data_IF_338733662290
#
_entry.id   IF_338733662290
#
_cell.length_a   1.000
_cell.length_b   1.000
_cell.length_c   1.000
_cell.angle_alpha   90.00
_cell.angle_beta   90.00
_cell.angle_gamma   90.00
#
_symmetry.space_group_name_H-M   'P 1'
#
loop_
_entity.id
_entity.type
_entity.pdbx_description
1 polymer ?
#
# COMPACT_ATOMS: atom_id res chain seq x y z
N UNK A 1 55.86 -35.95 10.73
CA UNK A 1 55.05 -35.37 8.85
C UNK A 1 53.55 -35.37 9.77
N UNK A 2 53.37 -34.07 9.21
CA UNK A 2 52.45 -32.72 9.67
C UNK A 2 50.85 -33.91 9.89
N UNK A 3 50.88 -33.31 11.07
CA UNK A 3 49.06 -33.60 11.31
C UNK A 3 48.14 -32.38 10.63
N UNK A 4 47.18 -32.71 10.07
CA UNK A 4 46.32 -31.91 9.52
C UNK A 4 45.28 -31.70 10.39
N UNK A 5 45.02 -30.54 10.99
CA UNK A 5 44.15 -29.55 11.77
C UNK A 5 42.98 -29.13 10.77
N UNK A 6 41.57 -30.03 10.93
CA UNK A 6 40.59 -29.68 9.62
C UNK A 6 39.65 -28.53 11.01
N UNK A 7 39.88 -27.43 10.47
CA UNK A 7 39.21 -26.28 10.93
C UNK A 7 37.37 -26.21 10.30
N UNK A 8 36.29 -27.02 10.77
CA UNK A 8 35.17 -26.73 10.93
C UNK A 8 34.66 -25.01 11.31
N UNK A 9 34.46 -24.13 10.13
CA UNK A 9 34.34 -22.99 10.05
C UNK A 9 32.69 -23.28 10.23
N UNK A 10 31.53 -23.40 11.04
CA UNK A 10 30.20 -22.68 11.08
C UNK A 10 30.41 -21.92 11.01
N UNK A 11 30.21 -21.05 9.47
CA UNK A 11 29.44 -19.56 9.36
C UNK A 11 28.04 -19.69 9.58
N UNK A 12 27.55 -19.02 11.21
CA UNK A 12 26.54 -18.66 11.46
C UNK A 12 26.00 -17.61 10.68
N UNK A 13 25.16 -17.88 9.23
CA UNK A 13 24.61 -16.89 9.00
C UNK A 13 23.35 -16.25 9.69
N UNK A 14 23.77 -15.32 9.87
CA UNK A 14 22.59 -14.30 10.88
C UNK A 14 22.05 -13.26 9.37
N UNK A 15 21.03 -13.96 9.88
CA UNK A 15 20.09 -13.26 8.61
C UNK A 15 19.14 -11.95 9.33
N UNK A 16 19.71 -11.01 9.32
CA UNK A 16 19.80 -9.65 9.73
C UNK A 16 17.88 -9.50 9.09
N UNK A 17 17.14 -9.85 9.66
CA UNK A 17 15.75 -9.06 8.85
C UNK A 17 15.91 -8.22 9.46
N UNK A 18 15.75 -7.11 8.43
CA UNK A 18 15.20 -5.52 9.03
C UNK A 18 13.68 -5.58 9.45
N UNK A 19 13.42 -5.34 10.55
CA UNK A 19 12.37 -5.08 11.28
C UNK A 19 11.81 -4.05 10.37
N UNK A 20 10.86 -3.75 9.24
CA UNK A 20 10.16 -2.86 8.88
C UNK A 20 9.11 -1.96 9.82
N UNK A 21 9.29 -1.15 10.08
CA UNK A 21 7.87 -0.75 11.44
C UNK A 21 7.13 0.25 10.58
N UNK A 22 6.39 1.13 9.92
CA UNK A 22 6.41 2.35 9.23
C UNK A 22 4.99 2.71 10.86
N UNK A 23 5.41 4.30 11.01
CA UNK A 23 4.58 5.11 11.77
C UNK A 23 4.54 6.41 10.72
N UNK A 24 3.43 6.67 10.41
CA UNK A 24 2.71 7.81 9.45
C UNK A 24 1.67 8.53 10.12
N UNK A 25 1.71 9.89 9.62
CA UNK A 25 0.37 10.75 10.59
C UNK A 25 -0.74 10.62 9.18
N UNK A 26 -2.22 9.78 9.96
CA UNK A 26 -3.06 10.28 8.49
C UNK A 26 -4.05 10.80 9.06
N UNK A 27 -5.15 10.90 8.22
CA UNK A 27 -6.08 11.85 8.22
C UNK A 27 -7.08 11.62 9.90
N UNK A 28 -6.87 10.12 10.34
CA UNK A 28 -6.97 10.05 11.66
C UNK A 28 -5.76 9.97 12.93
N UNK A 29 -5.22 10.93 12.46
CA UNK A 29 -3.81 10.65 13.76
C UNK A 29 -2.64 9.83 13.52
N UNK A 30 -2.07 9.37 14.15
CA UNK A 30 -0.96 8.08 14.21
C UNK A 30 -1.08 6.83 13.88
N UNK A 31 -0.73 6.40 12.21
CA UNK A 31 -0.98 4.91 11.65
C UNK A 31 0.19 4.68 11.87
N UNK A 32 -0.20 2.85 12.25
CA UNK A 32 1.02 2.13 12.87
C UNK A 32 1.41 0.93 12.33
N UNK A 33 1.94 0.69 11.36
CA UNK A 33 2.51 -1.36 11.18
C UNK A 33 3.60 -1.80 11.27
N UNK A 34 3.43 -2.33 11.81
CA UNK A 34 4.54 -3.73 12.26
C UNK A 34 5.45 -4.43 11.17
N UNK A 35 4.95 -4.58 9.81
CA UNK A 35 5.81 -5.27 8.65
C UNK A 35 5.06 -4.70 7.28
N UNK A 36 5.51 -4.77 6.61
CA UNK A 36 5.31 -4.64 5.19
C UNK A 36 4.25 -4.79 4.77
N UNK A 37 3.27 -4.29 4.04
CA UNK A 37 1.90 -5.40 4.12
C UNK A 37 1.86 -5.70 2.31
N UNK A 38 1.50 -6.60 2.60
CA UNK A 38 1.35 -7.70 1.10
C UNK A 38 0.51 -8.00 0.57
N UNK A 39 -0.72 -7.56 1.10
CA UNK A 39 -2.60 -7.86 0.67
C UNK A 39 -2.85 -6.53 0.72
N UNK A 40 -2.75 -5.29 -0.21
CA UNK A 40 -3.42 -4.40 -0.01
C UNK A 40 -4.64 -3.99 -0.75
N UNK A 41 -5.61 -3.61 -0.45
CA UNK A 41 -6.71 -3.15 -1.04
C UNK A 41 -6.87 -1.88 -1.00
N UNK A 42 -7.12 -1.04 -2.70
CA UNK A 42 -7.25 0.45 -2.33
C UNK A 42 -8.65 0.92 -2.52
N UNK A 43 -9.26 1.86 -2.28
CA UNK A 43 -10.46 2.81 -2.08
C UNK A 43 -10.42 3.39 -3.01
N UNK A 44 -9.81 4.04 -3.84
CA UNK A 44 -9.86 4.97 -4.66
C UNK A 44 -8.67 5.18 -5.85
N UNK A 45 -8.86 5.46 -6.93
CA UNK A 45 -8.38 5.62 -8.19
C UNK A 45 -6.32 5.78 -8.15
N UNK A 46 -6.54 7.08 -7.41
CA UNK A 46 -4.78 7.66 -6.99
C UNK A 46 -3.98 6.79 -6.16
N UNK A 47 -5.03 5.97 -4.88
CA UNK A 47 -4.20 4.97 -4.50
C UNK A 47 -3.24 4.01 -5.25
N UNK A 48 -4.52 3.57 -6.33
CA UNK A 48 -4.17 2.00 -7.17
C UNK A 48 -2.62 3.06 -7.73
N UNK A 49 -2.88 3.78 -8.54
CA UNK A 49 -1.83 5.11 -9.17
C UNK A 49 -0.42 5.12 -8.29
N UNK A 50 -0.61 5.57 -6.69
CA UNK A 50 0.68 5.72 -5.92
C UNK A 50 1.40 4.32 -5.85
N UNK A 51 0.04 3.43 -5.40
CA UNK A 51 0.91 2.12 -5.35
C UNK A 51 1.86 1.57 -6.98
N UNK A 52 1.30 1.76 -8.08
CA UNK A 52 1.58 1.26 -9.64
C UNK A 52 3.02 2.25 -9.85
N UNK A 53 3.27 3.61 -9.15
CA UNK A 53 4.10 4.52 -9.22
C UNK A 53 5.49 3.82 -8.76
N UNK A 54 5.52 2.81 -7.86
CA UNK A 54 6.44 2.35 -6.95
C UNK A 54 6.48 0.77 -7.00
N UNK A 55 5.82 0.32 -8.49
CA UNK A 55 5.45 -1.44 -8.69
C UNK A 55 5.28 -2.44 -7.52
N UNK A 56 4.35 -1.81 -6.88
CA UNK A 56 3.45 -2.04 -5.65
C UNK A 56 2.28 -2.63 -6.19
N UNK A 57 1.59 -4.09 -6.14
CA UNK A 57 -0.08 -4.30 -6.96
C UNK A 57 -0.87 -4.25 -6.15
N UNK A 58 -1.75 -4.09 -5.67
CA UNK A 58 -3.09 -4.28 -5.07
C UNK A 58 -3.75 -5.61 -5.04
N UNK A 59 -4.60 -5.85 -4.43
CA UNK A 59 -4.95 -7.29 -4.61
C UNK A 59 -6.74 -6.92 -4.76
N UNK A 60 -7.25 -5.58 -4.40
CA UNK A 60 -8.09 -5.70 -4.78
C UNK A 60 -8.55 -3.71 -4.84
N UNK A 61 -9.33 -3.61 -5.57
CA UNK A 61 -9.68 -1.84 -5.84
C UNK A 61 -10.80 -1.71 -6.74
N UNK A 62 -11.16 -0.47 -5.78
CA UNK A 62 -12.67 -0.50 -5.94
C UNK A 62 -12.75 1.20 -7.23
N UNK A 63 -13.00 -0.06 -8.67
CA UNK A 63 -12.86 -0.08 -9.63
C UNK A 63 -14.23 1.03 -10.49
N UNK A 64 -14.84 1.01 -9.53
CA UNK A 64 -16.11 1.51 -9.77
C UNK A 64 -17.14 0.61 -10.46
N UNK A 65 -16.62 -0.99 -10.65
CA UNK A 65 -16.92 -2.00 -11.60
C UNK A 65 -16.12 -1.76 -13.22
N UNK A 66 -15.63 -1.29 -12.97
CA UNK A 66 -14.91 -0.72 -14.64
C UNK A 66 -13.08 -0.76 -14.46
N UNK A 67 -12.98 -1.93 -15.11
CA UNK A 67 -10.99 -1.85 -14.99
C UNK A 67 -10.62 -0.74 -15.99
N UNK A 68 -11.48 -0.48 -16.91
CA UNK A 68 -10.99 1.04 -18.18
C UNK A 68 -10.73 2.59 -16.96
N UNK A 69 -11.31 2.31 -15.75
CA UNK A 69 -11.05 3.29 -15.20
C UNK A 69 -9.55 3.66 -14.26
N UNK A 70 -8.79 2.62 -14.19
CA UNK A 70 -7.21 2.62 -13.88
C UNK A 70 -6.71 2.87 -15.63
N UNK A 71 -5.95 3.80 -15.67
CA UNK A 71 -5.48 4.51 -16.81
C UNK A 71 -4.60 3.13 -17.42
N UNK A 72 -4.54 3.30 -18.94
CA UNK A 72 -4.00 1.83 -19.13
C UNK A 72 -2.09 1.66 -19.09
N UNK A 73 -1.49 2.87 -18.83
CA UNK A 73 -0.25 3.12 -18.22
C UNK A 73 -0.08 2.96 -16.47
N UNK A 74 -0.82 2.97 -16.12
CA UNK A 74 -1.09 2.47 -14.46
C UNK A 74 -1.09 1.29 -14.68
N UNK A 75 -2.27 0.60 -15.39
CA UNK A 75 -2.10 -0.53 -15.22
C UNK A 75 -1.33 -1.77 -15.58
N UNK A 76 -0.64 -1.47 -16.91
CA UNK A 76 0.42 -1.90 -16.80
C UNK A 76 1.81 -1.99 -15.88
N UNK A 77 1.75 -1.44 -15.10
CA UNK A 77 2.56 -1.56 -13.94
C UNK A 77 1.71 -2.59 -11.91
N UNK A 78 0.69 -2.61 -12.90
CA UNK A 78 -0.04 -3.55 -11.87
C UNK A 78 -0.34 -5.32 -12.37
N UNK A 79 -0.06 -6.07 -11.36
CA UNK A 79 -0.69 -7.57 -11.29
C UNK A 79 -2.19 -7.30 -11.43
N UNK A 80 -2.69 -8.53 -11.76
CA UNK A 80 -4.54 -8.40 -12.24
C UNK A 80 -4.82 -8.33 -10.50
N UNK A 81 -6.09 -7.67 -10.36
CA UNK A 81 -6.57 -7.50 -9.07
C UNK A 81 -8.29 -8.28 -9.14
N UNK A 82 -8.56 -7.88 -7.89
CA UNK A 82 -10.15 -8.52 -7.58
C UNK A 82 -11.04 -7.12 -7.67
N UNK A 83 -12.02 -6.62 -8.50
CA UNK A 83 -13.12 -5.53 -8.04
C UNK A 83 -13.43 -5.66 -6.96
N UNK A 84 -13.74 -4.44 -6.00
CA UNK A 84 -14.10 -4.61 -4.59
C UNK A 84 -15.63 -3.59 -5.00
N UNK A 85 -16.21 -3.46 -6.05
CA UNK A 85 -17.51 -2.68 -6.09
C UNK A 85 -17.07 -1.33 -6.78
N UNK A 86 -17.86 -0.96 -5.87
CA UNK A 86 -17.48 0.94 -6.44
C UNK A 86 -17.23 2.04 -5.43
N UNK A 87 -16.53 3.40 -5.85
CA UNK A 87 -15.85 3.88 -4.83
C UNK A 87 -17.16 4.35 -4.13
N UNK A 88 -18.09 4.94 -4.38
CA UNK A 88 -19.31 5.35 -3.64
C UNK A 88 -19.29 4.33 -2.63
N UNK A 89 -19.80 2.80 -2.76
CA UNK A 89 -20.30 1.92 -2.13
C UNK A 89 -19.26 0.47 -2.17
N UNK A 90 -18.00 0.78 -1.59
CA UNK A 90 -16.96 -0.64 -1.75
C UNK A 90 -17.86 -1.65 -1.08
N UNK A 91 -17.61 -2.81 -1.65
CA UNK A 91 -18.09 -4.28 -0.65
C UNK A 91 -17.13 -4.79 -0.16
N UNK A 92 -18.03 -4.24 1.38
CA UNK A 92 -17.43 -5.18 2.42
C UNK A 92 -17.09 -6.21 2.36
N UNK A 93 -17.91 -7.01 1.69
CA UNK A 93 -17.82 -9.00 1.76
C UNK A 93 -16.94 -9.38 0.83
N UNK A 94 -16.69 -8.59 -0.33
CA UNK A 94 -15.70 -8.75 -1.56
C UNK A 94 -14.03 -8.33 -0.44
N UNK A 95 -14.28 -7.55 0.37
CA UNK A 95 -13.18 -7.00 0.80
C UNK A 95 -12.65 -8.01 1.69
N UNK A 96 -13.68 -8.18 2.72
CA UNK A 96 -13.19 -9.50 3.44
C UNK A 96 -12.84 -10.57 2.90
N UNK A 97 -13.37 -11.06 1.59
CA UNK A 97 -13.02 -12.36 1.47
C UNK A 97 -11.52 -12.46 0.72
N UNK A 98 -11.02 -11.21 0.04
CA UNK A 98 -9.37 -11.18 0.21
C UNK A 98 -8.46 -10.88 1.09
N UNK A 99 -9.10 -10.96 2.47
CA UNK A 99 -8.34 -10.96 3.39
C UNK A 99 -7.13 -10.39 3.34
N UNK A 100 -7.16 -9.17 3.16
CA UNK A 100 -6.29 -7.89 3.56
C UNK A 100 -5.42 -7.90 4.72
N UNK A 101 -4.03 -7.06 4.66
CA UNK A 101 -3.49 -6.64 5.84
C UNK A 101 -3.65 -5.14 5.73
N UNK A 102 -3.37 -4.83 4.46
CA UNK A 102 -3.93 -3.08 4.69
C UNK A 102 -4.98 -2.70 3.70
N UNK A 103 -5.71 -2.25 4.32
CA UNK A 103 -6.86 -0.90 3.51
C UNK A 103 -6.42 0.37 3.28
N UNK A 104 -6.59 1.16 2.01
CA UNK A 104 -6.10 2.18 2.17
C UNK A 104 -7.53 2.84 1.66
N UNK A 105 -8.03 3.56 2.18
CA UNK A 105 -9.38 4.57 1.55
C UNK A 105 -9.28 5.87 2.41
N UNK A 106 -10.19 6.88 1.41
CA UNK A 106 -9.78 8.50 0.85
C UNK A 106 -11.01 8.90 2.54
N UNK A 107 -10.63 9.49 3.35
CA UNK A 107 -11.01 10.07 4.44
C UNK A 107 -12.66 10.60 4.18
N UNK A 108 -12.99 10.82 3.03
CA UNK A 108 -14.09 12.11 2.95
C UNK A 108 -15.16 10.85 2.79
N UNK A 109 -14.84 10.08 1.68
CA UNK A 109 -15.81 9.34 1.22
C UNK A 109 -15.84 7.74 1.87
N UNK A 110 -15.20 7.10 2.57
CA UNK A 110 -15.13 6.50 3.31
C UNK A 110 -15.47 6.46 4.81
N UNK A 111 -15.20 7.42 5.16
CA UNK A 111 -15.60 7.89 6.68
C UNK A 111 -17.04 7.09 7.26
N UNK A 112 -18.01 7.21 6.37
CA UNK A 112 -19.03 6.08 7.22
C UNK A 112 -19.22 4.95 7.22
N UNK A 113 -17.97 4.04 6.61
CA UNK A 113 -17.82 2.73 6.38
C UNK A 113 -16.56 2.69 7.54
N UNK A 114 -15.82 3.08 7.50
CA UNK A 114 -14.37 3.23 8.59
C UNK A 114 -14.36 2.26 9.97
N UNK A 115 -15.29 2.02 10.80
CA UNK A 115 -15.52 1.09 11.63
C UNK A 115 -15.82 -0.43 11.12
N UNK A 116 -16.80 -0.44 9.98
CA UNK A 116 -16.47 -1.75 9.60
C UNK A 116 -15.72 -2.22 8.38
N UNK A 117 -14.38 -0.89 7.59
CA UNK A 117 -13.47 -1.52 7.25
C UNK A 117 -12.54 -2.32 8.51
N UNK A 118 -11.91 -0.94 9.78
CA UNK A 118 -10.99 -1.63 10.61
C UNK A 118 -11.86 -2.82 11.05
N UNK A 119 -12.87 -3.27 11.47
CA UNK A 119 -13.13 -5.11 11.47
C UNK A 119 -12.39 -6.22 10.41
N UNK A 120 -12.35 -5.41 9.39
CA UNK A 120 -11.40 -6.39 8.33
C UNK A 120 -9.82 -6.31 8.41
N UNK A 121 -9.14 -5.04 8.07
CA UNK A 121 -8.01 -5.00 8.33
C UNK A 121 -7.09 -3.58 8.90
N UNK A 122 -6.40 -3.16 9.28
CA UNK A 122 -5.58 -2.07 9.10
C UNK A 122 -5.85 -1.03 8.74
N UNK A 123 -6.85 0.15 8.47
CA UNK A 123 -7.14 1.22 7.53
C UNK A 123 -6.21 2.13 7.25
N UNK A 124 -5.61 3.12 6.63
CA UNK A 124 -4.91 4.31 6.61
C UNK A 124 -6.21 5.58 5.56
N UNK A 125 -6.41 6.20 6.45
CA UNK A 125 -7.16 7.35 5.84
C UNK A 125 -6.12 8.24 5.43
N UNK A 126 -6.06 8.57 3.72
CA UNK A 126 -5.93 9.35 2.99
C UNK A 126 -7.09 10.54 2.59
N UNK A 127 -6.41 11.64 1.74
CA UNK A 127 -7.37 12.45 0.91
C UNK A 127 -7.02 11.95 -0.44
N UNK A 128 -8.12 11.65 -1.12
CA UNK A 128 -8.01 11.20 -2.51
C UNK A 128 -9.29 11.83 -3.31
N UNK A 129 -10.20 12.63 -2.51
CA UNK A 129 -11.88 13.31 -3.20
C UNK A 129 -11.70 14.44 -3.14
N UNK A 130 -11.28 15.14 -3.96
CA UNK A 130 -11.85 16.64 -3.66
C UNK A 130 -10.55 17.68 -3.00
N UNK A 131 -9.39 16.90 -3.44
CA UNK A 131 -8.30 16.76 -2.71
C UNK A 131 -7.32 17.94 -3.93
N UNK A 132 -6.23 18.85 -3.33
CA UNK A 132 -5.38 19.38 -3.94
C UNK A 132 -4.69 18.47 -4.91
N UNK A 133 -3.50 18.86 -5.77
CA UNK A 133 -2.77 18.39 -6.08
C UNK A 133 -1.60 18.32 -5.18
N UNK A 134 -1.47 18.76 -4.32
CA UNK A 134 -0.13 18.82 -3.51
C UNK A 134 -0.86 17.70 -1.82
N UNK A 135 -2.28 17.58 -1.84
CA UNK A 135 -2.52 16.83 -0.90
C UNK A 135 -2.75 14.99 -1.45
N UNK A 136 -2.55 14.79 -2.88
CA UNK A 136 -2.61 13.91 -3.73
C UNK A 136 -0.85 13.72 -3.54
N UNK A 137 -0.13 14.24 -3.70
CA UNK A 137 1.11 14.02 -3.53
C UNK A 137 1.60 13.56 -2.36
N UNK A 138 0.98 14.22 -1.13
CA UNK A 138 1.08 13.89 0.28
C UNK A 138 0.59 12.95 0.48
N UNK A 139 -0.12 11.98 -0.25
CA UNK A 139 -1.06 10.79 0.21
C UNK A 139 -0.02 9.74 -0.58
N UNK A 140 0.62 10.19 -1.86
CA UNK A 140 1.44 8.86 -2.25
C UNK A 140 2.32 9.15 -1.72
N UNK A 141 3.02 9.88 -0.91
CA UNK A 141 3.90 9.85 -0.29
C UNK A 141 3.99 9.35 0.70
N UNK A 142 3.22 9.07 1.60
CA UNK A 142 2.70 8.21 2.71
C UNK A 142 2.77 6.96 2.77
N UNK A 143 1.47 6.84 1.21
CA UNK A 143 1.92 5.41 0.75
C UNK A 143 3.22 4.61 0.29
N UNK A 144 3.89 5.58 -0.10
CA UNK A 144 5.38 5.08 0.19
C UNK A 144 6.10 4.61 0.92
N UNK A 145 5.96 5.29 2.22
CA UNK A 145 6.22 5.18 3.25
C UNK A 145 5.61 3.61 3.90
N UNK A 146 4.45 3.48 3.88
CA UNK A 146 3.78 2.44 4.57
C UNK A 146 4.20 1.08 3.76
N UNK A 147 4.37 1.01 2.21
CA UNK A 147 4.96 -0.19 1.74
C UNK A 147 6.37 -0.16 1.59
N UNK A 148 6.98 0.22 2.48
CA UNK A 148 8.67 0.52 1.92
C UNK A 148 9.05 0.44 0.98
N UNK A 149 8.60 1.80 0.22
CA UNK A 149 9.03 2.59 -1.16
C UNK A 149 9.49 3.45 -0.85
N UNK A 150 9.61 4.27 0.01
CA UNK A 150 9.60 5.38 0.59
C UNK A 150 10.76 6.20 -0.40
N UNK A 151 11.94 5.45 -0.78
CA UNK A 151 13.15 6.49 -1.41
C UNK A 151 12.70 5.98 -2.71
N UNK A 152 11.76 5.45 -2.96
CA UNK A 152 11.41 5.27 -4.38
C UNK A 152 10.05 6.29 -4.84
N UNK A 153 9.45 5.83 -4.41
CA UNK A 153 8.00 7.17 -4.61
C UNK A 153 8.88 8.31 -3.97
N UNK A 154 10.32 9.17 -3.35
CA UNK A 154 10.37 10.15 -3.56
C UNK A 154 11.10 10.62 -4.23
N UNK A 155 11.90 9.19 -5.27
CA UNK A 155 12.46 9.78 -6.32
C UNK A 155 11.60 10.25 -7.39
N UNK A 156 10.18 9.77 -7.30
CA UNK A 156 9.22 9.93 -8.16
C UNK A 156 8.46 11.03 -8.12
N UNK A 157 8.16 11.44 -6.76
CA UNK A 157 7.58 12.48 -6.89
C UNK A 157 8.52 14.01 -6.76
N UNK A 158 10.30 14.06 -6.81
CA UNK A 158 10.96 14.72 -7.83
C UNK A 158 11.16 15.08 -8.79
N UNK A 159 10.72 13.91 -10.01
CA UNK A 159 10.45 13.46 -11.32
C UNK A 159 9.39 14.48 -11.20
N UNK A 160 7.89 14.42 -10.60
CA UNK A 160 6.99 15.24 -10.80
C UNK A 160 6.76 17.04 -10.63
N UNK A 161 8.11 17.41 -10.46
CA UNK A 161 7.99 18.79 -10.22
C UNK A 161 8.88 19.52 -11.51
N UNK A 162 9.51 18.89 -12.26
CA UNK A 162 9.93 19.22 -13.39
C UNK A 162 9.34 19.07 -14.43
#
# INVERSE_FOLDING_TARGET
MLAFIRFLFAGLLLVIGHAFAATVQDEHGTFTLDKTPQRIVVLELSFADALAAVDVSPIGIADDNDAKRILPEVRAHLKPWQSVGTRAQPSLEAIAALKPDLIIADSSRHAGIYTALQQIAPVLLLKSRNETYAENLHSAAIIGEVVGKKREMQARLEQHKE
#
